data_IF_950194246847
#
_entry.id   IF_950194246847
#
_cell.length_a   1.000
_cell.length_b   1.000
_cell.length_c   1.000
_cell.angle_alpha   90.00
_cell.angle_beta   90.00
_cell.angle_gamma   90.00
#
_symmetry.space_group_name_H-M   'P 1'
#
loop_
_entity.id
_entity.type
_entity.pdbx_description
1 polymer ?
#
# COMPACT_ATOMS: atom_id res chain seq x y z
N UNK A 1 -21.51 13.39 4.74
CA UNK A 1 -20.27 12.18 4.57
C UNK A 1 -21.27 11.30 3.82
N UNK A 2 -20.81 11.46 2.50
CA UNK A 2 -21.87 10.51 1.12
C UNK A 2 -21.88 9.05 1.63
N UNK A 3 -21.19 8.49 1.50
CA UNK A 3 -21.22 6.74 1.59
C UNK A 3 -20.30 6.41 3.28
N UNK A 4 -21.00 6.41 4.16
CA UNK A 4 -20.67 6.38 5.26
C UNK A 4 -20.20 4.78 5.79
N UNK A 5 -20.97 3.64 5.09
CA UNK A 5 -20.62 1.82 5.31
C UNK A 5 -19.39 2.00 4.72
N UNK A 6 -19.24 2.18 3.35
CA UNK A 6 -18.41 1.74 2.34
C UNK A 6 -16.97 2.49 3.68
N UNK A 7 -16.95 3.90 3.85
CA UNK A 7 -16.13 4.74 4.67
C UNK A 7 -15.53 3.95 5.83
N UNK A 8 -16.46 3.06 6.91
CA UNK A 8 -16.17 2.53 7.92
C UNK A 8 -15.42 0.89 7.44
N UNK A 9 -15.71 0.70 6.16
CA UNK A 9 -15.48 -1.13 5.67
C UNK A 9 -13.82 -0.69 5.32
N UNK A 10 -13.88 -0.03 4.59
CA UNK A 10 -12.58 0.83 4.23
C UNK A 10 -11.55 1.10 5.28
N UNK A 11 -11.87 2.03 6.36
CA UNK A 11 -10.96 1.95 7.96
C UNK A 11 -10.58 0.80 8.32
N UNK A 12 -11.82 -0.14 8.32
CA UNK A 12 -11.33 -1.15 9.27
C UNK A 12 -10.10 -1.96 8.57
N UNK A 13 -10.20 -2.04 6.89
CA UNK A 13 -9.02 -3.02 6.24
C UNK A 13 -7.76 -1.85 6.54
N UNK A 14 -8.14 -0.56 6.38
CA UNK A 14 -6.79 0.06 6.10
C UNK A 14 -6.10 0.12 8.08
N UNK A 15 -6.74 -0.27 8.79
CA UNK A 15 -6.18 -0.36 9.84
C UNK A 15 -5.82 -1.94 10.35
N UNK A 16 -6.29 -3.03 9.79
CA UNK A 16 -6.14 -4.08 9.65
C UNK A 16 -4.71 -4.59 9.16
N UNK A 17 -4.66 -3.35 7.96
CA UNK A 17 -3.19 -3.67 7.11
C UNK A 17 -2.19 -3.05 7.85
N UNK A 18 -2.37 -2.21 8.46
CA UNK A 18 -1.59 -0.90 8.96
C UNK A 18 -0.87 -1.63 10.55
N UNK A 19 -1.22 -3.18 10.87
CA UNK A 19 -0.99 -3.93 11.88
C UNK A 19 -1.26 -2.92 12.74
N UNK A 20 -2.73 -2.38 13.29
CA UNK A 20 -3.19 -1.93 14.42
C UNK A 20 -3.59 -2.89 15.15
N UNK A 21 -3.65 -3.03 16.68
CA UNK A 21 -4.49 -3.71 17.76
C UNK A 21 -5.94 -3.04 17.28
N UNK A 22 -6.54 -4.50 17.41
CA UNK A 22 -7.00 -5.82 18.12
C UNK A 22 -7.03 -6.21 16.75
N UNK A 23 -6.13 -6.04 15.34
CA UNK A 23 -6.73 -6.50 13.68
C UNK A 23 -5.50 -7.62 14.07
N UNK A 24 -6.01 -8.78 12.66
CA UNK A 24 -5.03 -9.96 12.53
C UNK A 24 -3.88 -9.21 11.52
N UNK A 25 -3.78 -7.93 11.11
CA UNK A 25 -2.45 -7.72 10.37
C UNK A 25 -1.60 -7.29 11.48
N UNK A 26 -1.84 -6.98 12.81
CA UNK A 26 -1.16 -6.67 13.85
C UNK A 26 -0.86 -8.40 14.55
N UNK A 27 -1.40 -9.23 14.47
CA UNK A 27 -0.88 -10.66 14.88
C UNK A 27 0.03 -11.50 14.15
N UNK A 28 -0.23 -11.18 12.65
CA UNK A 28 0.90 -11.95 11.48
C UNK A 28 2.36 -11.10 12.03
N UNK A 29 2.24 -10.12 11.88
CA UNK A 29 3.12 -8.95 12.44
C UNK A 29 4.27 -9.10 13.44
N UNK A 30 2.92 -9.64 14.53
CA UNK A 30 3.35 -10.00 16.22
C UNK A 30 4.44 -11.37 16.17
N UNK A 31 3.98 -12.18 15.31
CA UNK A 31 4.25 -14.05 14.85
C UNK A 31 5.60 -13.77 14.03
N UNK A 32 5.70 -12.58 13.37
CA UNK A 32 7.33 -12.62 12.76
C UNK A 32 7.88 -11.78 13.64
N UNK A 33 7.88 -10.96 14.50
CA UNK A 33 8.71 -10.57 15.37
C UNK A 33 9.32 -11.55 16.43
N UNK A 34 8.35 -12.23 17.11
CA UNK A 34 8.73 -13.53 17.61
C UNK A 34 9.68 -14.65 17.21
N UNK A 35 9.36 -14.47 15.80
CA UNK A 35 9.81 -15.83 15.17
C UNK A 35 11.98 -15.23 14.96
N UNK A 36 11.35 -14.09 14.54
CA UNK A 36 12.70 -12.82 15.20
C UNK A 36 13.54 -12.75 16.15
N UNK A 37 12.99 -12.86 17.30
CA UNK A 37 13.41 -12.48 18.76
C UNK A 37 13.90 -14.11 18.90
N UNK A 38 13.19 -15.46 18.73
CA UNK A 38 13.70 -16.38 19.33
C UNK A 38 15.20 -16.46 18.40
N UNK A 39 15.00 -16.59 16.88
CA UNK A 39 16.32 -16.48 16.06
C UNK A 39 17.71 -15.85 16.75
N UNK A 40 16.93 -14.85 17.26
CA UNK A 40 18.55 -14.18 17.62
C UNK A 40 18.89 -14.65 18.81
N UNK A 41 18.32 -15.54 19.74
CA UNK A 41 19.10 -16.00 20.76
C UNK A 41 20.16 -17.32 20.21
N UNK A 42 20.05 -17.99 19.12
CA UNK A 42 20.33 -18.82 18.61
C UNK A 42 21.92 -18.61 17.31
N UNK A 43 21.29 -17.57 16.48
CA UNK A 43 22.72 -17.17 15.78
C UNK A 43 23.94 -16.77 15.77
N UNK A 44 24.60 -16.94 15.25
CA UNK A 44 26.00 -16.29 14.79
C UNK A 44 25.98 -14.82 14.76
N UNK A 45 26.97 -13.75 15.53
CA UNK A 45 26.96 -12.67 15.38
C UNK A 45 26.77 -12.03 14.02
N UNK A 46 27.33 -12.76 13.01
CA UNK A 46 27.31 -12.18 11.40
C UNK A 46 25.29 -12.27 11.30
N UNK A 47 24.81 -12.99 11.40
CA UNK A 47 23.40 -13.28 10.94
C UNK A 47 22.83 -12.68 12.54
N UNK A 48 22.98 -11.94 13.45
CA UNK A 48 22.10 -11.11 14.65
C UNK A 48 21.83 -9.82 13.73
N UNK A 49 23.57 -9.19 12.79
CA UNK A 49 23.27 -8.18 12.30
C UNK A 49 22.25 -8.07 11.06
N UNK A 50 22.18 -9.25 10.32
CA UNK A 50 21.05 -9.40 9.26
C UNK A 50 20.07 -9.67 9.73
N UNK A 51 19.31 -9.94 10.62
CA UNK A 51 18.03 -10.81 11.47
C UNK A 51 17.48 -8.63 12.00
N UNK A 52 18.41 -8.24 12.80
CA UNK A 52 18.26 -6.72 13.00
C UNK A 52 17.78 -5.39 11.97
N UNK A 53 18.84 -5.78 10.94
CA UNK A 53 18.44 -5.45 9.80
C UNK A 53 17.29 -5.42 8.84
N UNK A 54 16.93 -6.48 9.09
CA UNK A 54 15.49 -7.00 8.30
C UNK A 54 14.02 -6.67 9.21
N UNK A 55 14.31 -6.77 10.41
CA UNK A 55 13.18 -6.66 11.86
C UNK A 55 13.16 -4.56 11.68
N UNK A 56 14.34 -4.01 11.39
CA UNK A 56 14.73 -2.33 11.06
C UNK A 56 13.46 -2.21 9.57
N UNK A 57 13.81 -2.66 8.41
CA UNK A 57 12.69 -2.95 7.49
C UNK A 57 11.55 -3.09 7.50
N UNK A 58 11.02 -4.02 8.11
CA UNK A 58 9.67 -4.50 8.11
C UNK A 58 8.98 -3.86 9.17
N UNK A 59 9.69 -3.18 10.40
CA UNK A 59 8.97 -1.99 11.16
C UNK A 59 9.04 -0.58 10.29
N UNK A 60 9.98 -0.07 9.17
CA UNK A 60 9.93 0.80 8.80
C UNK A 60 8.65 0.29 7.83
N UNK A 61 8.48 -0.60 7.14
CA UNK A 61 7.42 -0.99 5.89
C UNK A 61 5.75 -0.81 6.75
N UNK A 62 5.93 -1.30 8.03
CA UNK A 62 4.44 -1.03 8.64
C UNK A 62 4.36 0.47 9.04
N UNK A 63 5.04 0.87 9.39
CA UNK A 63 5.17 2.27 9.12
C UNK A 63 4.91 3.43 8.02
N UNK A 64 5.08 2.85 6.72
CA UNK A 64 4.66 3.27 5.55
C UNK A 64 3.60 3.31 5.10
N UNK A 65 3.07 2.17 5.46
CA UNK A 65 1.55 1.39 5.24
C UNK A 65 0.58 2.39 5.86
N UNK A 66 0.63 2.63 7.61
CA UNK A 66 -0.11 3.44 8.26
C UNK A 66 0.28 5.10 7.59
N UNK A 67 1.35 5.55 7.09
CA UNK A 67 1.21 7.04 6.57
C UNK A 67 0.55 6.83 5.21
N UNK A 68 0.56 5.75 4.39
CA UNK A 68 0.01 5.66 2.80
C UNK A 68 -1.88 5.69 3.34
N UNK A 69 -2.11 4.93 3.86
CA UNK A 69 -3.56 4.59 4.46
C UNK A 69 -4.43 5.65 5.36
N UNK A 70 -3.51 6.04 6.25
CA UNK A 70 -4.11 7.46 6.86
C UNK A 70 -4.26 8.42 5.82
N UNK A 71 -3.45 8.68 4.89
CA UNK A 71 -3.31 9.55 3.40
C UNK A 71 -4.91 9.55 3.02
N UNK A 72 -4.63 8.20 2.26
CA UNK A 72 -6.28 7.68 1.84
C UNK A 72 -7.48 7.62 2.01
N UNK A 73 -7.45 7.12 3.05
CA UNK A 73 -8.44 7.95 3.80
C UNK A 73 -9.34 9.06 3.98
N UNK A 74 -8.40 9.74 4.77
CA UNK A 74 -7.66 11.56 4.33
C UNK A 74 -8.59 12.04 3.55
N UNK A 75 -7.58 11.68 2.16
CA UNK A 75 -7.90 11.80 0.91
C UNK A 75 -9.34 11.56 0.43
N UNK A 76 -10.14 10.40 0.67
CA UNK A 76 -10.84 9.55 -0.29
C UNK A 76 -12.40 10.09 0.33
N UNK A 77 -12.19 10.33 1.99
CA UNK A 77 -13.54 10.11 2.95
C UNK A 77 -13.43 11.41 3.95
N UNK A 78 -12.84 12.22 3.62
CA UNK A 78 -12.82 12.86 4.89
C UNK A 78 -12.38 14.51 3.77
N UNK A 79 -11.56 14.71 2.79
CA UNK A 79 -11.42 15.75 1.77
C UNK A 79 -13.17 16.16 1.14
N UNK A 80 -12.65 17.18 0.91
CA UNK A 80 -13.86 17.76 -0.12
C UNK A 80 -13.78 17.11 -1.84
N UNK A 81 -15.01 17.34 -2.43
CA UNK A 81 -15.32 16.40 -3.57
C UNK A 81 -14.13 17.51 -4.66
N UNK A 82 -13.08 17.31 -5.43
CA UNK A 82 -11.96 17.93 -6.53
C UNK A 82 -12.98 17.65 -7.75
N UNK A 83 -13.70 16.66 -8.03
CA UNK A 83 -14.74 16.06 -9.34
C UNK A 83 -16.09 16.62 -9.17
N UNK A 84 -16.86 16.30 -9.92
CA UNK A 84 -18.04 16.73 -10.06
C UNK A 84 -18.57 14.59 -10.02
N UNK A 85 -18.19 13.78 -10.37
CA UNK A 85 -18.25 12.39 -9.88
C UNK A 85 -18.09 12.20 -8.64
N UNK A 86 -17.28 13.07 -7.58
CA UNK A 86 -16.90 12.65 -6.08
C UNK A 86 -18.01 13.22 -5.43
N UNK A 87 -18.39 14.61 -6.16
CA UNK A 87 -19.92 15.50 -5.33
C UNK A 87 -20.88 14.41 -5.75
N UNK A 88 -20.90 13.83 -6.83
CA UNK A 88 -22.52 13.50 -7.09
C UNK A 88 -22.07 11.63 -6.60
N UNK A 89 -21.15 11.28 -5.48
CA UNK A 89 -21.15 9.91 -5.26
C UNK A 89 -22.61 9.52 -4.03
N UNK A 90 -22.67 8.83 -4.40
CA UNK A 90 -23.97 7.73 -3.33
C UNK A 90 -23.00 6.28 -3.13
N UNK A 91 -23.74 5.91 -1.52
CA UNK A 91 -23.44 4.69 -1.09
C UNK A 91 -23.59 3.17 -2.32
N UNK A 92 -22.93 2.69 -2.06
CA UNK A 92 -23.03 1.41 -3.27
C UNK A 92 -24.72 1.02 -2.58
N UNK A 93 -24.84 -0.63 -3.43
CA UNK A 93 -25.74 -1.32 -2.99
C UNK A 93 -25.49 -2.05 -1.85
N UNK A 94 -26.56 -2.47 -0.77
CA UNK A 94 -26.15 -3.85 0.29
C UNK A 94 -25.48 -4.53 -0.30
N UNK A 95 -25.91 -5.44 -1.35
CA UNK A 95 -24.67 -6.45 -1.94
C UNK A 95 -23.00 -6.29 -2.05
N UNK A 96 -22.82 -5.34 -2.38
CA UNK A 96 -21.46 -4.48 -2.98
C UNK A 96 -20.73 -4.37 -1.18
N UNK A 97 -22.09 -4.18 -0.33
CA UNK A 97 -21.29 -3.58 1.04
C UNK A 97 -20.88 -5.15 1.89
N UNK A 98 -21.78 -6.02 2.07
CA UNK A 98 -21.77 -7.04 2.58
C UNK A 98 -20.44 -8.38 2.26
N UNK A 99 -19.77 -8.40 0.95
CA UNK A 99 -18.61 -9.29 0.76
C UNK A 99 -17.22 -8.02 2.08
N UNK A 100 -17.06 -6.93 1.72
CA UNK A 100 -16.25 -6.36 2.26
C UNK A 100 -16.17 -6.11 3.76
N UNK A 101 -17.95 -6.32 4.29
CA UNK A 101 -17.89 -6.18 5.56
C UNK A 101 -17.40 -7.71 6.14
N UNK A 102 -17.93 -8.59 5.47
CA UNK A 102 -17.66 -10.26 5.75
C UNK A 102 -16.05 -10.30 6.46
N UNK A 103 -15.23 -9.94 5.03
CA UNK A 103 -13.75 -10.12 5.21
C UNK A 103 -13.13 -8.57 6.52
N UNK A 104 -14.34 -7.73 6.66
CA UNK A 104 -13.19 -6.80 7.69
C UNK A 104 -13.45 -7.07 9.51
N UNK A 105 -14.82 -8.23 9.46
CA UNK A 105 -15.22 -8.65 10.64
C UNK A 105 -14.23 -10.03 10.74
N UNK A 106 -13.85 -10.64 9.31
CA UNK A 106 -13.12 -11.74 9.54
C UNK A 106 -11.26 -10.89 10.18
N UNK A 107 -10.92 -9.76 9.63
CA UNK A 107 -9.86 -9.15 10.24
C UNK A 107 -10.08 -9.49 11.50
N UNK A 108 -11.03 -8.64 11.95
CA UNK A 108 -11.13 -8.38 13.29
C UNK A 108 -11.12 -9.63 14.36
N UNK A 109 -12.10 -10.56 14.11
CA UNK A 109 -11.86 -12.35 15.06
C UNK A 109 -10.86 -12.61 14.43
N UNK A 110 -10.01 -12.61 13.89
CA UNK A 110 -8.82 -13.39 13.23
C UNK A 110 -8.02 -12.71 14.43
N UNK A 111 -7.47 -11.13 14.24
CA UNK A 111 -7.25 -10.51 15.53
C UNK A 111 -7.18 -10.73 16.51
N UNK A 112 -8.51 -10.71 17.29
CA UNK A 112 -8.98 -10.81 19.04
C UNK A 112 -8.46 -12.35 18.89
N UNK A 113 -9.10 -13.41 18.39
CA UNK A 113 -8.87 -14.96 18.72
C UNK A 113 -7.96 -15.68 18.14
N UNK A 114 -6.66 -14.83 17.63
CA UNK A 114 -5.34 -15.52 16.85
C UNK A 114 -5.18 -16.95 17.78
N UNK A 115 -4.65 -16.85 18.94
CA UNK A 115 -4.22 -17.90 19.76
C UNK A 115 -5.28 -18.79 20.24
N UNK A 116 -6.37 -18.30 20.10
CA UNK A 116 -7.60 -19.46 20.28
C UNK A 116 -7.83 -20.31 19.36
N UNK A 117 -8.17 -19.82 17.79
CA UNK A 117 -7.86 -20.37 16.49
C UNK A 117 -6.79 -21.27 16.49
N UNK A 118 -5.39 -21.05 16.34
CA UNK A 118 -4.33 -21.52 16.41
C UNK A 118 -4.29 -22.95 17.07
N UNK A 119 -4.68 -22.76 18.69
CA UNK A 119 -5.35 -23.70 19.78
C UNK A 119 -6.01 -24.58 19.15
N UNK A 120 -7.27 -24.29 18.53
CA UNK A 120 -7.90 -25.61 17.86
C UNK A 120 -7.79 -26.08 16.81
N UNK A 121 -6.94 -25.25 16.09
CA UNK A 121 -5.92 -26.39 15.02
C UNK A 121 -5.00 -26.98 15.56
N UNK A 122 -4.87 -26.91 16.79
CA UNK A 122 -3.49 -28.25 17.50
C UNK A 122 -2.60 -27.51 17.33
N UNK A 123 -1.91 -25.98 17.26
CA UNK A 123 -0.92 -25.14 17.46
C UNK A 123 -0.80 -24.61 18.36
N UNK A 124 0.33 -24.94 19.45
CA UNK A 124 0.42 -24.41 20.65
C UNK A 124 2.03 -23.03 20.35
N UNK A 125 1.33 -21.98 20.26
CA UNK A 125 2.51 -21.21 20.26
C UNK A 125 2.62 -20.28 21.75
N UNK A 126 3.65 -20.05 22.36
CA UNK A 126 4.27 -19.13 23.04
C UNK A 126 3.79 -17.69 22.60
N UNK A 127 2.71 -17.00 22.27
CA UNK A 127 2.46 -15.97 21.88
C UNK A 127 1.50 -15.05 23.07
N UNK A 128 1.81 -13.91 23.15
CA UNK A 128 1.00 -13.36 24.34
C UNK A 128 -0.64 -13.05 23.71
N UNK A 129 -1.11 -13.56 24.76
CA UNK A 129 -2.96 -13.49 24.20
C UNK A 129 -3.16 -12.06 24.18
N UNK A 130 -3.54 -11.54 23.34
CA UNK A 130 -4.04 -10.42 23.57
C UNK A 130 -5.45 -9.99 23.19
N UNK A 131 -6.49 -11.27 23.48
CA UNK A 131 -7.83 -11.48 23.16
C UNK A 131 -8.35 -10.16 24.12
N UNK A 132 -7.78 -10.11 25.26
CA UNK A 132 -8.29 -9.43 26.40
C UNK A 132 -7.79 -7.72 26.32
N UNK A 133 -6.41 -7.65 26.01
CA UNK A 133 -6.31 -6.42 25.27
C UNK A 133 -7.00 -5.90 23.75
N UNK A 134 -7.23 -6.59 23.16
CA UNK A 134 -7.97 -6.47 22.09
C UNK A 134 -9.86 -5.87 22.47
N UNK A 135 -10.37 -6.79 23.29
CA UNK A 135 -11.56 -6.56 23.23
C UNK A 135 -11.54 -5.46 24.40
N UNK A 136 -10.85 -4.86 25.53
CA UNK A 136 -10.74 -3.77 25.88
C UNK A 136 -10.97 -2.54 24.84
N UNK A 137 -9.99 -2.48 23.85
CA UNK A 137 -9.79 -1.57 22.81
C UNK A 137 -11.07 -1.79 21.56
N UNK A 138 -12.04 -2.96 21.75
CA UNK A 138 -12.88 -2.49 20.87
C UNK A 138 -13.89 -1.76 21.63
N UNK A 139 -14.17 -2.41 23.00
CA UNK A 139 -15.48 -1.60 24.06
C UNK A 139 -14.63 -0.38 24.26
N UNK A 140 -13.43 0.26 24.39
CA UNK A 140 -12.98 1.60 24.13
C UNK A 140 -13.69 2.30 23.25
N UNK A 141 -13.48 1.49 21.83
CA UNK A 141 -13.96 2.36 20.54
C UNK A 141 -15.51 2.55 20.61
N UNK A 142 -15.83 1.62 21.03
CA UNK A 142 -17.52 1.45 21.13
C UNK A 142 -18.19 2.98 22.13
N UNK A 143 -17.43 2.62 23.28
CA UNK A 143 -17.87 3.23 23.76
C UNK A 143 -17.53 5.05 23.28
N UNK A 144 -16.13 4.94 22.83
CA UNK A 144 -16.19 6.33 22.19
C UNK A 144 -17.13 6.80 21.06
N UNK A 145 -17.32 5.96 20.25
CA UNK A 145 -18.08 6.17 19.31
C UNK A 145 -19.38 6.30 19.94
N UNK A 146 -20.09 5.76 21.04
CA UNK A 146 -21.44 5.89 21.42
C UNK A 146 -21.56 7.42 22.65
N UNK A 147 -20.24 8.13 23.08
CA UNK A 147 -20.13 9.47 23.84
C UNK A 147 -20.44 9.95 22.68
N UNK A 148 -19.66 10.10 21.40
CA UNK A 148 -19.70 10.68 20.21
C UNK A 148 -20.83 11.13 20.00
N UNK A 149 -21.48 9.88 19.31
CA UNK A 149 -23.52 9.92 19.01
C UNK A 149 -24.05 10.55 20.17
N UNK A 150 -23.92 10.41 21.71
CA UNK A 150 -24.66 11.10 22.65
C UNK A 150 -24.77 12.38 22.73
N UNK A 151 -23.96 12.53 22.80
CA UNK A 151 -22.86 13.99 23.63
C UNK A 151 -23.14 14.83 22.50
N UNK A 152 -22.70 15.10 20.64
CA UNK A 152 -22.23 15.54 19.83
C UNK A 152 -23.73 16.44 19.64
N UNK A 153 -23.12 18.10 19.06
CA UNK A 153 -24.33 18.65 18.99
C UNK A 153 -24.77 17.99 17.33
N UNK A 154 -26.28 17.92 16.85
CA UNK A 154 -26.86 17.65 16.05
C UNK A 154 -27.07 18.69 14.72
N UNK A 155 -26.69 19.79 15.33
CA UNK A 155 -26.53 21.41 14.50
C UNK A 155 -25.45 21.37 14.40
N UNK A 156 -25.10 20.72 13.06
CA UNK A 156 -23.65 21.10 12.28
C UNK A 156 -23.75 21.99 11.37
N UNK A 157 -22.84 23.03 11.98
CA UNK A 157 -22.56 24.49 11.21
C UNK A 157 -21.81 24.21 10.20
N UNK A 158 -22.34 24.64 8.41
CA UNK A 158 -20.91 24.59 7.66
C UNK A 158 -20.19 25.93 7.69
N UNK A 159 -18.87 25.99 8.09
CA UNK A 159 -18.33 27.08 7.92
C UNK A 159 -17.28 27.09 7.54
N UNK A 160 -16.70 28.52 6.67
CA UNK A 160 -15.54 28.19 6.40
C UNK A 160 -14.01 28.11 7.17
N UNK A 161 -13.15 27.16 6.75
CA UNK A 161 -12.10 27.06 7.50
C UNK A 161 -11.05 27.81 7.38
N UNK A 162 -10.11 27.95 8.51
CA UNK A 162 -8.85 29.20 8.27
C UNK A 162 -8.19 28.99 7.18
N UNK A 163 -8.32 29.81 5.87
CA UNK A 163 -7.46 29.67 4.73
C UNK A 163 -6.60 30.65 4.48
N UNK A 164 -5.65 31.34 5.79
CA UNK A 164 -4.68 32.04 5.31
C UNK A 164 -4.93 33.18 4.81
N UNK A 165 -5.90 33.92 5.28
CA UNK A 165 -6.96 34.95 4.42
C UNK A 165 -7.15 34.92 3.32
N UNK A 166 -7.19 33.69 2.35
CA UNK A 166 -8.60 33.42 1.06
C UNK A 166 -9.48 33.42 1.90
N UNK A 167 -10.49 34.65 1.04
CA UNK A 167 -11.51 34.72 1.17
C UNK A 167 -12.67 33.52 0.61
N UNK A 168 -12.31 32.44 -0.04
CA UNK A 168 -12.89 31.30 -0.41
C UNK A 168 -11.95 29.73 -0.18
N UNK A 169 -11.98 28.83 0.50
CA UNK A 169 -11.08 27.80 0.07
C UNK A 169 -12.03 27.12 -0.87
N UNK A 170 -10.77 26.20 -1.97
CA UNK A 170 -11.72 25.55 -2.82
C UNK A 170 -10.80 24.06 -2.94
N UNK A 171 -11.66 23.42 -3.06
CA UNK A 171 -11.16 21.91 -3.50
C UNK A 171 -9.70 21.46 -3.58
N UNK A 172 -9.23 22.74 -4.58
CA UNK A 172 -7.47 22.95 -5.10
C UNK A 172 -7.29 22.94 -3.54
N UNK A 173 -7.38 23.40 -2.58
CA UNK A 173 -6.39 23.54 -1.41
C UNK A 173 -5.44 22.40 -0.81
N UNK A 174 -6.66 21.18 -1.02
CA UNK A 174 -6.43 19.97 0.02
C UNK A 174 -5.19 19.47 -0.43
N UNK A 175 -4.26 18.18 -0.23
CA UNK A 175 -3.65 17.80 -0.01
C UNK A 175 -3.37 16.89 -1.13
N UNK A 176 -2.59 16.98 -2.44
CA UNK A 176 -2.62 16.21 -3.47
C UNK A 176 -1.84 14.53 -3.09
N UNK A 177 -1.55 14.10 -3.92
CA UNK A 177 -0.82 12.64 -3.09
C UNK A 177 0.72 13.04 -3.32
N UNK A 178 1.08 13.43 -4.61
CA UNK A 178 2.10 14.45 -4.24
C UNK A 178 2.83 15.19 -3.10
N UNK A 179 1.81 15.85 -3.06
CA UNK A 179 2.24 17.07 -1.93
C UNK A 179 2.59 15.74 -0.90
N UNK A 180 1.30 15.50 -0.32
CA UNK A 180 1.81 14.79 1.05
C UNK A 180 2.67 13.64 0.75
N UNK A 181 3.25 13.36 -0.15
CA UNK A 181 4.34 12.36 -0.32
C UNK A 181 5.74 13.25 -0.08
N UNK A 182 5.78 13.98 -0.40
CA UNK A 182 7.04 15.16 -0.73
C UNK A 182 8.11 14.74 -0.13
N UNK A 183 7.45 15.08 1.45
CA UNK A 183 8.79 14.69 2.29
C UNK A 183 9.83 13.52 2.08
N UNK A 184 8.81 12.41 1.74
CA UNK A 184 9.38 11.22 1.85
C UNK A 184 10.37 11.39 0.31
N UNK A 185 10.13 11.53 -0.98
CA UNK A 185 10.54 11.82 -1.72
C UNK A 185 12.06 12.37 -2.01
N UNK A 186 12.00 13.91 -0.97
CA UNK A 186 13.15 14.15 -0.48
C UNK A 186 14.60 14.04 0.10
N UNK A 187 13.82 12.94 1.09
CA UNK A 187 14.49 12.10 1.83
C UNK A 187 15.33 11.00 0.71
N UNK A 188 14.35 10.68 0.02
CA UNK A 188 14.92 9.49 -1.11
C UNK A 188 15.08 10.24 -2.36
N UNK A 189 15.75 11.52 -2.23
CA UNK A 189 16.13 12.10 -3.27
C UNK A 189 17.30 11.30 -4.64
N UNK A 190 17.76 11.03 -3.52
CA UNK A 190 19.28 10.45 -4.57
C UNK A 190 18.80 9.09 -5.31
N UNK A 191 17.41 8.17 -4.59
CA UNK A 191 17.21 7.53 -5.28
C UNK A 191 15.92 7.48 -6.58
N UNK A 192 14.99 8.95 -6.24
CA UNK A 192 14.26 8.92 -7.02
C UNK A 192 14.47 10.18 -7.92
N UNK A 193 15.22 10.75 -7.92
CA UNK A 193 16.37 11.86 -8.45
C UNK A 193 14.63 12.72 -8.70
N UNK A 194 14.08 13.18 -8.04
CA UNK A 194 12.45 14.17 -7.76
C UNK A 194 13.28 15.52 -8.49
N UNK A 195 12.27 16.17 -9.64
CA UNK A 195 12.57 17.29 -9.71
C UNK A 195 11.18 17.84 -9.93
N UNK A 196 11.16 19.20 -9.63
CA UNK A 196 9.99 20.22 -9.36
C UNK A 196 10.01 20.69 -10.52
N UNK A 197 8.85 21.01 -11.20
CA UNK A 197 8.64 21.84 -12.18
C UNK A 197 7.32 22.45 -11.74
N UNK A 198 7.74 23.68 -11.33
CA UNK A 198 6.97 25.14 -11.24
C UNK A 198 7.00 26.07 -12.14
N UNK A 199 6.06 26.20 -13.08
CA UNK A 199 5.60 27.31 -13.66
C UNK A 199 4.91 28.30 -12.99
N UNK A 200 5.16 29.67 -13.14
CA UNK A 200 4.06 30.38 -12.69
C UNK A 200 4.10 31.25 -13.62
N UNK A 201 2.66 31.94 -13.86
CA UNK A 201 2.20 33.21 -14.37
C UNK A 201 1.52 34.34 -13.40
N UNK A 202 2.32 35.66 -13.38
CA UNK A 202 2.28 36.58 -12.99
C UNK A 202 1.56 37.35 -13.73
N UNK A 203 0.79 38.38 -13.23
CA UNK A 203 -0.33 39.16 -13.77
C UNK A 203 0.15 40.71 -13.50
N UNK A 204 1.33 40.66 -13.00
CA UNK A 204 1.99 42.29 -13.38
C UNK A 204 3.68 41.59 -13.74
N UNK A 205 4.18 42.99 -14.37
CA UNK A 205 5.37 42.90 -14.68
C UNK A 205 6.97 42.60 -13.98
N UNK A 206 6.44 43.11 -12.63
CA UNK A 206 7.02 43.17 -11.55
C UNK A 206 7.27 41.24 -10.78
N UNK A 207 5.97 40.15 -11.07
CA UNK A 207 6.57 39.33 -10.25
C UNK A 207 5.82 39.15 -9.00
N UNK A 208 4.79 40.49 -8.81
CA UNK A 208 4.24 40.69 -6.99
C UNK A 208 2.91 39.76 -7.34
N UNK A 209 2.38 39.79 -8.29
CA UNK A 209 0.38 39.64 -8.19
C UNK A 209 0.88 38.23 -9.14
N UNK A 210 0.58 37.10 -8.26
CA UNK A 210 0.38 35.86 -8.73
C UNK A 210 -0.87 35.77 -9.10
N UNK A 211 -0.77 34.94 -10.69
CA UNK A 211 -2.19 34.72 -11.73
C UNK A 211 -2.64 33.49 -11.59
N UNK A 212 -1.50 32.80 -11.80
CA UNK A 212 -1.91 30.97 -11.73
C UNK A 212 -0.51 30.34 -12.04
N UNK A 213 -0.10 29.33 -11.49
CA UNK A 213 1.01 28.45 -11.59
C UNK A 213 0.15 27.08 -11.22
N UNK A 214 1.38 25.64 -12.19
CA UNK A 214 0.99 24.37 -12.50
C UNK A 214 2.57 24.14 -11.44
N UNK A 215 1.98 23.41 -10.54
CA UNK A 215 3.23 22.22 -9.85
C UNK A 215 3.38 21.22 -9.99
N UNK A 216 4.35 20.76 -10.72
CA UNK A 216 4.31 19.06 -11.08
C UNK A 216 5.47 18.44 -10.19
N UNK A 217 5.39 17.06 -9.83
CA UNK A 217 6.46 16.47 -9.09
C UNK A 217 7.06 15.59 -10.10
N UNK A 218 7.38 15.65 -10.69
CA UNK A 218 7.98 14.29 -11.46
C UNK A 218 8.90 13.34 -11.52
N UNK A 219 8.85 12.39 -10.94
CA UNK A 219 9.59 11.04 -10.39
C UNK A 219 10.19 10.15 -11.24
N UNK A 220 11.61 9.40 -11.79
CA UNK A 220 11.81 8.72 -12.31
C UNK A 220 11.70 7.54 -11.60
N UNK A 221 10.83 6.56 -12.77
CA UNK A 221 10.26 5.52 -12.47
C UNK A 221 11.50 4.11 -12.26
N UNK A 222 12.33 4.78 -11.43
CA UNK A 222 13.88 3.59 -11.43
C UNK A 222 13.60 2.46 -11.61
N UNK A 223 12.54 1.65 -11.25
CA UNK A 223 13.00 -0.27 -11.54
C UNK A 223 12.33 -0.25 -13.03
N UNK A 224 10.86 0.88 -13.54
CA UNK A 224 10.98 0.76 -15.14
C UNK A 224 11.74 1.00 -16.07
N UNK A 225 12.25 1.77 -15.55
CA UNK A 225 13.68 2.55 -16.51
C UNK A 225 14.44 2.16 -16.85
N UNK A 226 15.14 1.01 -15.28
CA UNK A 226 16.65 0.90 -15.78
C UNK A 226 16.67 -1.08 -15.54
N UNK A 227 15.88 -1.55 -14.53
CA UNK A 227 15.48 -2.57 -14.57
C UNK A 227 14.57 -3.41 -15.78
N UNK A 228 13.28 -2.92 -15.65
CA UNK A 228 12.33 -3.46 -16.08
C UNK A 228 12.50 -3.19 -17.83
N UNK A 229 12.00 -2.20 -18.59
CA UNK A 229 12.57 -1.97 -19.59
C UNK A 229 13.81 -2.69 -19.91
N UNK A 230 14.88 -2.92 -19.92
CA UNK A 230 16.24 -3.34 -20.37
C UNK A 230 16.28 -4.93 -20.43
N UNK A 231 15.43 -5.34 -19.42
CA UNK A 231 15.02 -7.10 -19.20
C UNK A 231 13.81 -7.58 -20.33
N UNK A 232 12.89 -6.51 -20.35
CA UNK A 232 11.72 -6.77 -21.44
C UNK A 232 12.25 -6.68 -23.07
N UNK A 233 13.34 -5.78 -22.55
CA UNK A 233 13.90 -5.41 -24.64
C UNK A 233 14.85 -6.62 -24.79
N UNK A 234 15.71 -7.40 -23.76
CA UNK A 234 16.25 -8.04 -23.84
C UNK A 234 15.58 -9.42 -24.48
N UNK A 235 14.48 -9.58 -23.71
CA UNK A 235 13.47 -10.87 -23.65
C UNK A 235 13.04 -10.47 -25.53
N UNK A 236 12.25 -9.48 -25.57
CA UNK A 236 12.26 -9.37 -27.03
C UNK A 236 12.72 -9.20 -28.13
N UNK A 237 14.57 -9.29 -27.71
CA UNK A 237 15.84 -9.66 -28.82
C UNK A 237 15.40 -10.99 -28.63
N UNK A 238 15.59 -11.54 -27.86
CA UNK A 238 15.91 -12.99 -28.05
C UNK A 238 14.56 -13.55 -27.93
N UNK A 239 13.44 -13.06 -27.85
CA UNK A 239 12.38 -13.31 -28.78
C UNK A 239 12.19 -13.41 -30.60
N UNK A 240 12.71 -12.20 -30.70
CA UNK A 240 12.78 -11.65 -32.45
C UNK A 240 13.82 -12.88 -33.01
N UNK A 241 14.59 -13.32 -32.17
CA UNK A 241 15.73 -13.94 -32.67
C UNK A 241 15.55 -15.66 -32.83
N UNK A 242 14.73 -15.91 -31.68
CA UNK A 242 14.37 -17.25 -31.81
C UNK A 242 13.17 -17.22 -33.00
N UNK A 243 12.56 -16.44 -33.21
CA UNK A 243 11.31 -16.65 -34.07
C UNK A 243 12.12 -16.23 -35.97
N UNK A 244 12.89 -15.86 -35.74
CA UNK A 244 13.99 -15.43 -36.76
C UNK A 244 14.57 -17.06 -37.67
N UNK A 245 14.58 -17.94 -36.49
CA UNK A 245 15.14 -18.70 -36.53
C UNK A 245 14.52 -20.02 -36.76
N UNK A 246 12.92 -19.54 -36.75
CA UNK A 246 11.67 -20.70 -36.81
C UNK A 246 10.90 -20.11 -38.06
N UNK A 247 11.31 -19.31 -39.01
CA UNK A 247 10.50 -18.97 -40.11
C UNK A 247 11.18 -19.51 -41.26
N UNK A 248 12.64 -19.75 -41.23
CA UNK A 248 12.89 -20.47 -42.16
C UNK A 248 12.45 -21.72 -42.25
N UNK A 249 12.12 -21.84 -43.99
CA UNK A 249 11.42 -23.88 -45.14
C UNK A 249 11.96 -24.41 -44.09
N UNK A 250 10.71 -25.32 -45.30
CA UNK A 250 10.45 -26.59 -43.83
C UNK A 250 11.96 -27.59 -43.80
N UNK A 251 12.91 -27.70 -44.51
CA UNK A 251 14.18 -28.17 -44.34
C UNK A 251 15.09 -28.07 -42.81
N UNK A 252 15.10 -26.64 -43.05
CA UNK A 252 15.45 -26.28 -41.51
C UNK A 252 14.82 -26.59 -40.42
N UNK A 253 13.40 -26.50 -40.16
CA UNK A 253 12.70 -27.12 -39.36
C UNK A 253 12.69 -28.63 -39.24
N UNK A 254 13.07 -29.36 -40.09
CA UNK A 254 13.22 -30.89 -39.91
C UNK A 254 14.93 -31.49 -39.40
N UNK A 255 15.56 -30.12 -39.77
CA UNK A 255 17.01 -30.29 -39.17
C UNK A 255 17.01 -29.80 -37.58
N UNK A 256 16.48 -28.46 -37.15
CA UNK A 256 16.73 -28.44 -35.47
C UNK A 256 15.82 -29.83 -34.64
N UNK A 257 14.68 -30.53 -35.65
CA UNK A 257 13.88 -31.42 -34.61
C UNK A 257 15.03 -32.49 -34.40
N UNK A 258 16.25 -32.66 -35.95
CA UNK A 258 16.63 -33.75 -35.48
C UNK A 258 18.20 -33.42 -34.32
N UNK A 259 18.61 -32.46 -34.67
CA UNK A 259 19.74 -32.22 -33.46
C UNK A 259 18.76 -31.79 -32.18
N UNK A 260 17.57 -31.36 -31.98
CA UNK A 260 17.20 -31.18 -30.56
C UNK A 260 17.58 -32.88 -30.22
N UNK A 261 16.86 -33.87 -31.03
CA UNK A 261 16.38 -35.27 -30.74
C UNK A 261 17.84 -35.40 -29.83
N UNK A 262 18.57 -35.43 -31.01
CA UNK A 262 20.67 -35.82 -30.56
C UNK A 262 21.06 -35.20 -29.55
N UNK A 263 21.24 -34.13 -29.63
CA UNK A 263 21.12 -33.51 -27.98
C UNK A 263 20.65 -33.92 -26.66
N UNK A 264 19.66 -34.35 -27.02
CA UNK A 264 18.72 -34.57 -26.02
C UNK A 264 18.60 -36.29 -25.45
N UNK A 265 19.57 -37.15 -27.01
CA UNK A 265 19.86 -38.40 -26.41
C UNK A 265 21.61 -37.96 -25.90
N UNK A 266 22.46 -37.48 -26.43
CA UNK A 266 23.65 -37.33 -25.76
C UNK A 266 23.54 -36.57 -24.17
N UNK A 267 22.50 -35.90 -24.02
CA UNK A 267 22.42 -35.22 -22.50
C UNK A 267 21.58 -36.18 -21.25
N UNK A 268 20.88 -37.31 -22.24
CA UNK A 268 20.35 -38.19 -21.38
C UNK A 268 21.33 -39.67 -21.12
N UNK A 269 22.76 -39.70 -21.68
CA UNK A 269 23.63 -40.83 -21.63
C UNK A 269 24.87 -40.13 -20.87
N UNK A 270 24.49 -38.80 -21.12
CA UNK A 270 25.49 -38.29 -19.83
C UNK A 270 25.04 -38.20 -18.30
N UNK A 271 23.69 -38.42 -18.51
CA UNK A 271 23.20 -38.41 -17.11
C UNK A 271 23.06 -39.36 -16.35
N UNK A 272 22.99 -40.69 -17.31
CA UNK A 272 22.92 -42.60 -16.76
C UNK A 272 24.44 -43.22 -17.10
#
# INVERSE_FOLDING_TARGET
KLMPYTSVIFLVGAVSISALPPFNGFMSELMLFESFFQSFSLAESSIKILLFSVLAILALTSALAAACFVKAFGTVFLAMPRSQEAASAKEVSKSMIIGPAILAVACLVLGLFAVQIFSVAGYSFDLPDMSLVGLVLVIFGVLVFGMVRLFSPRKSRRSETWACGYVRPTPRFEYTASGFAEPLFQIFRLIYRTRHYNERSYEDNQQAIFKQGKSAIHTIKFFDEYIYLPVAGLFGRISRFISRLQDVDLGSHILYSFITVLLVILAARWLW
#
